data_IF_529733187993
#
_entry.id   IF_529733187993
#
_cell.length_a   1.000
_cell.length_b   1.000
_cell.length_c   1.000
_cell.angle_alpha   90.00
_cell.angle_beta   90.00
_cell.angle_gamma   90.00
#
_symmetry.space_group_name_H-M   'P 1'
#
loop_
_entity.id
_entity.type
_entity.pdbx_description
1 polymer ?
#
# COMPACT_ATOMS: atom_id res chain seq x y z
N UNK A 1 -9.78 -15.96 9.70
CA UNK A 1 -10.40 -14.29 9.69
C UNK A 1 -9.64 -13.24 9.19
N UNK A 2 -9.35 -13.39 7.60
CA UNK A 2 -8.47 -12.79 6.56
C UNK A 2 -9.38 -11.68 6.16
N UNK A 3 -9.05 -10.37 6.66
CA UNK A 3 -10.14 -9.18 5.97
C UNK A 3 -9.29 -8.37 4.89
N UNK A 4 -9.38 -9.14 3.48
CA UNK A 4 -9.29 -7.71 2.50
C UNK A 4 -10.48 -7.28 1.97
N UNK A 5 -11.02 -6.83 1.26
CA UNK A 5 -12.20 -6.11 1.00
C UNK A 5 -13.06 -7.40 0.70
N UNK A 6 -14.00 -7.41 0.82
CA UNK A 6 -15.09 -8.31 0.85
C UNK A 6 -15.89 -7.61 -0.82
N UNK A 7 -15.70 -8.31 -1.97
CA UNK A 7 -16.35 -8.18 -3.04
C UNK A 7 -17.72 -9.51 -2.40
N UNK A 8 -18.92 -8.93 -2.46
CA UNK A 8 -19.97 -9.82 -2.92
C UNK A 8 -21.41 -8.93 -2.09
N UNK A 9 -22.32 -9.88 -3.32
CA UNK A 9 -23.97 -8.68 -3.20
C UNK A 9 -24.42 -9.58 -2.04
N UNK A 10 -26.03 -8.88 -1.92
CA UNK A 10 -26.21 -8.88 -0.52
C UNK A 10 -27.44 -10.22 -0.84
N UNK A 11 -27.62 -10.52 1.05
CA UNK A 11 -28.85 -11.05 1.11
C UNK A 11 -29.25 -10.94 2.83
N UNK A 12 -30.47 -10.20 2.75
CA UNK A 12 -31.18 -10.00 4.19
C UNK A 12 -30.93 -10.46 5.66
N UNK A 13 -31.36 -8.96 6.34
CA UNK A 13 -32.29 -9.02 7.45
C UNK A 13 -32.19 -10.21 8.48
N UNK A 14 -31.90 -9.82 9.56
CA UNK A 14 -32.42 -10.21 11.30
C UNK A 14 -31.93 -9.21 12.08
N UNK A 15 -32.93 -8.55 12.50
CA UNK A 15 -32.58 -8.11 13.84
C UNK A 15 -32.29 -8.69 15.14
N UNK A 16 -31.46 -7.48 16.47
CA UNK A 16 -32.16 -8.10 17.87
C UNK A 16 -31.50 -7.19 18.12
N UNK A 17 -32.08 -6.27 19.03
CA UNK A 17 -32.05 -4.94 20.08
C UNK A 17 -31.49 -5.96 21.30
N UNK A 18 -30.46 -5.26 22.21
CA UNK A 18 -30.96 -5.53 23.47
C UNK A 18 -29.98 -4.18 23.98
N UNK A 19 -30.76 -3.35 25.12
CA UNK A 19 -30.58 -2.24 25.61
C UNK A 19 -29.46 -2.01 27.12
N UNK A 20 -28.99 -0.71 26.81
CA UNK A 20 -28.56 0.14 28.20
C UNK A 20 -27.96 0.35 29.16
N UNK A 21 -27.55 0.75 30.52
CA UNK A 21 -27.85 2.35 30.17
C UNK A 21 -26.06 2.96 30.62
N UNK A 22 -26.40 4.01 30.69
CA UNK A 22 -25.55 5.42 31.22
C UNK A 22 -24.80 4.99 32.44
N UNK A 23 -23.28 6.44 32.33
CA UNK A 23 -23.02 6.34 33.21
C UNK A 23 -22.35 8.18 32.94
N UNK A 24 -22.77 8.95 33.76
CA UNK A 24 -22.62 10.94 33.99
C UNK A 24 -21.04 10.31 34.97
N UNK A 25 -20.38 10.73 34.35
CA UNK A 25 -19.17 12.22 35.37
C UNK A 25 -18.81 13.46 34.52
N UNK A 26 -18.79 14.38 34.97
CA UNK A 26 -18.40 15.40 35.96
C UNK A 26 -17.23 15.83 34.50
N UNK A 27 -17.70 17.18 34.32
CA UNK A 27 -16.70 18.41 33.81
C UNK A 27 -15.80 19.07 34.91
N UNK A 28 -14.68 18.65 34.99
CA UNK A 28 -13.73 19.58 35.77
C UNK A 28 -12.72 20.19 34.46
N UNK A 29 -12.40 21.60 34.66
CA UNK A 29 -11.92 22.35 34.06
C UNK A 29 -10.23 22.41 34.60
N UNK A 30 -9.51 22.31 33.97
CA UNK A 30 -8.02 22.48 34.38
C UNK A 30 -7.36 23.32 33.26
N UNK A 31 -6.32 23.59 33.32
CA UNK A 31 -5.61 25.30 32.90
C UNK A 31 -4.96 25.54 31.77
N UNK A 32 -5.03 26.74 31.10
CA UNK A 32 -4.24 27.21 30.44
C UNK A 32 -2.82 27.12 30.64
N UNK A 33 -1.79 26.94 29.70
CA UNK A 33 -0.18 27.04 29.08
C UNK A 33 0.71 26.30 29.56
N UNK A 34 0.83 25.56 28.24
CA UNK A 34 2.76 25.58 28.22
C UNK A 34 2.61 25.26 26.94
N UNK A 35 3.19 26.60 26.80
CA UNK A 35 4.03 26.51 24.98
C UNK A 35 5.07 25.76 24.62
N UNK A 36 4.98 25.18 23.91
CA UNK A 36 6.24 24.21 22.92
C UNK A 36 6.26 24.75 21.92
N UNK A 37 7.58 25.07 21.63
CA UNK A 37 7.55 25.80 20.02
C UNK A 37 8.03 24.61 19.43
N UNK A 38 7.26 23.72 18.78
CA UNK A 38 7.46 23.23 17.63
C UNK A 38 7.99 23.83 16.11
N UNK A 39 8.96 23.68 15.52
CA UNK A 39 8.93 23.95 13.85
C UNK A 39 8.42 22.74 13.75
N UNK A 40 7.13 22.38 13.61
CA UNK A 40 6.21 22.15 12.58
C UNK A 40 5.86 22.71 11.62
N UNK A 41 5.77 22.11 10.35
CA UNK A 41 4.65 23.32 9.35
C UNK A 41 3.67 23.67 10.66
N UNK A 42 3.74 25.06 11.01
CA UNK A 42 2.98 25.60 12.09
C UNK A 42 1.26 25.66 11.26
N UNK A 43 -0.04 25.66 11.91
CA UNK A 43 -0.94 25.05 11.54
C UNK A 43 -1.76 26.48 10.61
N UNK A 44 -0.63 27.50 10.54
CA UNK A 44 -0.97 28.22 9.11
C UNK A 44 -0.12 27.83 8.13
N UNK A 45 1.04 27.46 8.01
CA UNK A 45 1.79 26.86 6.91
C UNK A 45 0.66 25.63 6.13
N UNK A 46 -0.09 24.74 7.21
CA UNK A 46 -0.56 23.70 6.88
C UNK A 46 -1.95 23.92 5.81
N UNK A 47 -2.24 24.91 6.80
CA UNK A 47 -3.72 25.45 5.90
C UNK A 47 -3.12 25.59 4.44
N UNK A 48 -2.34 26.79 4.62
CA UNK A 48 -1.63 27.11 3.24
C UNK A 48 -1.01 26.11 2.19
N UNK A 49 -0.99 25.24 2.54
CA UNK A 49 -0.52 24.34 1.76
C UNK A 49 -1.97 23.07 1.24
N UNK A 50 -2.64 23.06 1.91
CA UNK A 50 -4.04 22.46 1.82
C UNK A 50 -5.09 23.19 0.63
N UNK A 51 -4.60 24.68 1.27
CA UNK A 51 -5.56 25.32 0.33
C UNK A 51 -5.13 25.73 -1.43
N UNK A 52 -4.19 25.66 -1.57
CA UNK A 52 -3.27 25.50 -2.74
C UNK A 52 -4.15 24.49 -3.51
N UNK A 53 -4.50 23.06 -2.73
CA UNK A 53 -4.86 22.11 -3.50
C UNK A 53 -6.09 21.78 -3.47
N UNK A 54 -6.72 22.90 -3.08
CA UNK A 54 -8.75 22.97 -2.99
C UNK A 54 -9.43 22.86 -4.62
N UNK A 55 -10.20 21.98 -4.61
CA UNK A 55 -11.07 21.94 -5.91
C UNK A 55 -12.08 22.08 -5.43
N UNK A 56 -13.05 22.89 -6.28
CA UNK A 56 -14.26 23.22 -5.34
C UNK A 56 -15.30 22.01 -5.35
N UNK A 57 -16.26 22.18 -4.75
CA UNK A 57 -17.32 20.51 -4.88
C UNK A 57 -18.00 20.45 -5.62
N UNK A 58 -18.07 21.75 -6.59
CA UNK A 58 -18.90 22.01 -7.83
C UNK A 58 -18.11 21.25 -8.96
N UNK A 59 -16.97 21.30 -9.42
CA UNK A 59 -16.21 20.27 -10.45
C UNK A 59 -16.11 18.98 -9.53
N UNK A 60 -16.24 18.38 -8.76
CA UNK A 60 -16.10 16.72 -8.51
C UNK A 60 -17.38 16.11 -8.28
N UNK A 61 -18.07 15.26 -8.99
CA UNK A 61 -19.34 14.64 -9.57
C UNK A 61 -18.72 13.26 -8.92
N UNK A 62 -19.26 12.84 -7.60
CA UNK A 62 -19.47 11.54 -7.01
C UNK A 62 -20.21 10.49 -8.06
N UNK A 63 -19.89 9.34 -8.25
CA UNK A 63 -20.91 8.28 -8.71
C UNK A 63 -20.76 6.99 -7.73
N UNK A 64 -20.20 5.82 -7.82
CA UNK A 64 -20.44 5.00 -7.47
C UNK A 64 -19.19 4.63 -6.48
N UNK A 65 -19.52 3.55 -4.71
CA UNK A 65 -18.71 3.66 -4.25
C UNK A 65 -17.98 2.27 -5.00
N UNK A 66 -16.35 2.34 -4.82
CA UNK A 66 -15.81 1.49 -5.59
C UNK A 66 -14.80 0.63 -4.53
N UNK A 67 -14.63 0.79 -3.17
CA UNK A 67 -14.11 0.86 -1.72
C UNK A 67 -14.15 0.49 -0.80
N UNK A 68 -14.11 0.29 0.42
CA UNK A 68 -14.25 0.55 1.54
C UNK A 68 -13.12 0.55 2.31
N UNK A 69 -11.93 1.52 2.67
CA UNK A 69 -11.47 1.03 3.42
C UNK A 69 -11.46 1.62 5.22
N UNK A 70 -10.20 1.25 5.65
CA UNK A 70 -10.10 1.81 7.03
C UNK A 70 -10.50 2.98 7.62
N UNK A 71 -9.73 3.97 7.43
CA UNK A 71 -9.91 5.50 7.12
C UNK A 71 -11.28 5.81 6.63
N UNK A 72 -11.87 5.73 5.43
CA UNK A 72 -12.56 6.17 4.29
C UNK A 72 -13.00 5.07 3.23
N UNK A 73 -14.35 5.59 2.71
CA UNK A 73 -15.03 5.39 1.79
C UNK A 73 -14.15 5.52 -0.16
N UNK A 74 -14.19 4.87 -0.53
CA UNK A 74 -13.15 5.21 -1.71
C UNK A 74 -14.35 5.06 -3.02
N UNK A 75 -14.36 6.49 -3.61
CA UNK A 75 -15.61 6.48 -4.77
C UNK A 75 -15.17 6.62 -6.25
N UNK A 76 -15.63 6.46 -7.21
CA UNK A 76 -15.19 6.92 -8.52
C UNK A 76 -16.13 7.94 -9.03
N UNK A 77 -15.47 8.92 -9.54
CA UNK A 77 -16.23 10.00 -9.85
C UNK A 77 -15.61 10.25 -10.82
N UNK A 78 -16.20 11.58 -11.55
CA UNK A 78 -15.52 12.87 -12.33
C UNK A 78 -14.84 14.07 -11.93
N UNK A 79 -14.26 14.50 -12.67
CA UNK A 79 -13.74 15.90 -12.31
C UNK A 79 -13.65 16.66 -13.40
N UNK A 80 -14.52 17.86 -13.10
CA UNK A 80 -14.21 18.71 -14.51
C UNK A 80 -13.51 19.47 -14.62
N UNK A 81 -12.52 19.38 -15.48
CA UNK A 81 -11.80 20.70 -16.22
C UNK A 81 -12.37 21.96 -16.38
N UNK A 82 -11.84 23.00 -15.18
CA UNK A 82 -12.56 24.26 -15.51
C UNK A 82 -12.39 25.45 -16.66
N UNK A 83 -10.75 24.78 -17.31
CA UNK A 83 -10.41 25.50 -18.60
C UNK A 83 -11.11 24.85 -19.86
N UNK A 84 -11.01 23.39 -19.97
CA UNK A 84 -11.20 22.47 -21.27
C UNK A 84 -12.65 22.47 -20.75
N UNK A 85 -13.27 22.34 -19.82
CA UNK A 85 -14.75 21.91 -19.52
C UNK A 85 -15.12 19.91 -19.80
N UNK A 86 -13.66 19.66 -19.94
CA UNK A 86 -13.40 17.85 -20.16
C UNK A 86 -14.09 17.39 -18.38
N UNK A 87 -14.08 15.96 -18.87
CA UNK A 87 -13.91 15.38 -17.46
C UNK A 87 -13.71 14.27 -17.75
N UNK A 88 -12.49 13.81 -16.32
CA UNK A 88 -11.89 13.24 -16.58
C UNK A 88 -12.56 11.95 -15.07
N UNK A 89 -11.83 10.78 -15.43
CA UNK A 89 -11.98 9.78 -13.89
C UNK A 89 -11.60 9.95 -12.38
N UNK A 90 -11.75 10.05 -11.70
CA UNK A 90 -11.29 10.07 -10.46
C UNK A 90 -11.94 9.22 -9.66
N UNK A 91 -11.23 8.84 -8.54
CA UNK A 91 -11.05 8.26 -7.47
C UNK A 91 -11.12 9.41 -6.32
N UNK A 92 -12.28 9.18 -5.25
CA UNK A 92 -12.40 9.99 -4.34
C UNK A 92 -12.21 9.35 -2.81
N UNK A 93 -11.21 9.69 -2.57
CA UNK A 93 -10.94 9.21 -1.19
C UNK A 93 -12.02 9.64 -0.24
N UNK A 94 -12.72 9.17 0.59
CA UNK A 94 -13.14 10.32 1.60
C UNK A 94 -13.27 9.88 2.96
N UNK A 95 -12.93 10.85 4.24
CA UNK A 95 -12.77 10.21 4.91
C UNK A 95 -14.42 10.04 5.92
N UNK A 96 -14.39 8.70 6.57
CA UNK A 96 -15.25 8.12 7.24
C UNK A 96 -15.97 9.07 8.58
N UNK A 97 -17.14 9.64 8.25
CA UNK A 97 -18.30 10.66 9.48
C UNK A 97 -18.01 10.41 10.61
N UNK A 98 -17.88 8.60 10.89
CA UNK A 98 -17.72 8.43 12.28
C UNK A 98 -16.48 8.82 13.14
N UNK A 99 -15.23 8.99 12.54
CA UNK A 99 -13.90 8.89 12.95
C UNK A 99 -13.44 10.09 12.42
N UNK A 100 -14.59 11.25 12.09
CA UNK A 100 -14.23 12.65 11.92
C UNK A 100 -13.98 13.44 12.95
N UNK A 101 -14.11 13.19 14.12
CA UNK A 101 -14.53 14.22 15.08
C UNK A 101 -13.27 13.48 16.45
N UNK A 102 -12.83 12.55 15.86
CA UNK A 102 -11.86 12.21 16.69
C UNK A 102 -10.52 12.91 16.35
N UNK A 103 -9.87 13.31 17.93
CA UNK A 103 -8.55 13.74 17.76
C UNK A 103 -7.49 13.25 16.54
N UNK A 104 -6.98 14.06 15.86
CA UNK A 104 -6.13 13.59 14.77
C UNK A 104 -6.11 13.35 13.39
N UNK A 105 -7.43 12.49 13.50
CA UNK A 105 -7.65 11.49 12.08
C UNK A 105 -7.72 12.61 10.80
N UNK A 106 -8.66 13.42 10.76
CA UNK A 106 -8.14 14.71 9.52
C UNK A 106 -7.20 15.05 9.63
N UNK A 107 -6.38 15.25 10.61
CA UNK A 107 -4.51 15.73 10.18
C UNK A 107 -4.45 14.68 9.49
N UNK A 108 -3.96 13.34 9.77
CA UNK A 108 -3.49 12.18 9.33
C UNK A 108 -4.22 12.22 7.82
N UNK A 109 -5.52 12.24 7.43
CA UNK A 109 -5.63 11.90 6.29
C UNK A 109 -5.06 12.89 5.39
N UNK A 110 -5.15 14.39 5.48
CA UNK A 110 -4.68 15.51 4.96
C UNK A 110 -3.02 14.73 4.34
N UNK A 111 -2.28 14.56 5.73
CA UNK A 111 -1.13 14.12 5.37
C UNK A 111 -0.62 13.42 4.55
N UNK A 112 -1.49 12.22 4.48
CA UNK A 112 -1.61 10.93 3.38
C UNK A 112 -1.82 12.05 1.72
N UNK A 113 -2.67 13.02 1.88
CA UNK A 113 -2.56 13.73 0.65
C UNK A 113 -1.29 14.64 0.26
N UNK A 114 -0.77 15.08 1.35
CA UNK A 114 -0.29 16.18 1.50
C UNK A 114 1.54 15.09 1.47
N UNK A 115 1.41 14.47 1.64
CA UNK A 115 3.00 13.58 0.89
C UNK A 115 2.98 13.03 -0.44
N UNK A 116 1.91 12.90 -1.11
CA UNK A 116 1.70 12.94 -2.45
C UNK A 116 1.65 14.33 -2.93
N UNK A 117 1.96 15.36 -3.19
CA UNK A 117 2.16 16.43 -3.44
C UNK A 117 3.18 16.65 -3.79
N UNK A 118 3.98 16.70 -3.50
CA UNK A 118 5.67 16.94 -4.37
C UNK A 118 6.42 15.48 -4.79
N UNK A 119 5.68 14.54 -4.90
CA UNK A 119 6.32 13.35 -5.95
C UNK A 119 5.43 13.62 -7.27
N UNK A 120 6.85 13.37 -8.21
CA UNK A 120 6.47 13.26 -9.61
C UNK A 120 7.00 12.58 -9.75
N UNK A 121 6.62 11.26 -10.20
CA UNK A 121 7.41 9.48 -11.05
C UNK A 121 6.25 8.88 -11.50
N UNK A 122 6.54 8.68 -12.52
CA UNK A 122 5.11 7.42 -13.68
C UNK A 122 4.82 6.53 -12.72
N UNK A 123 6.08 6.13 -11.69
CA UNK A 123 4.95 4.61 -10.59
C UNK A 123 4.55 5.26 -9.50
N UNK A 124 4.38 6.16 -9.50
CA UNK A 124 4.00 7.13 -8.01
C UNK A 124 2.24 7.18 -8.32
N UNK A 125 1.62 7.52 -7.22
CA UNK A 125 0.15 7.99 -7.46
C UNK A 125 0.57 9.57 -6.96
N UNK A 126 -0.02 10.50 -7.59
CA UNK A 126 -0.84 11.50 -7.74
C UNK A 126 -1.81 12.37 -7.29
N UNK A 127 -2.13 13.03 -6.45
CA UNK A 127 -2.69 13.82 -6.12
C UNK A 127 -3.44 15.28 -6.81
N UNK A 128 -4.05 15.00 -7.11
CA UNK A 128 -4.84 16.24 -8.30
C UNK A 128 -5.35 16.99 -7.22
N UNK A 129 -5.98 16.97 -6.13
CA UNK A 129 -6.68 18.10 -4.98
C UNK A 129 -7.21 17.08 -3.81
N UNK A 130 -7.62 18.47 -3.03
CA UNK A 130 -8.27 17.68 -2.16
C UNK A 130 -10.11 18.61 -1.98
N UNK A 131 -10.86 18.07 -2.07
CA UNK A 131 -11.97 18.95 -2.03
C UNK A 131 -13.04 18.64 -0.57
N UNK A 132 -13.83 19.67 -0.39
CA UNK A 132 -14.70 19.16 0.74
C UNK A 132 -15.82 19.06 0.56
N UNK A 133 -16.78 18.27 1.14
CA UNK A 133 -18.30 17.98 1.04
C UNK A 133 -19.44 19.61 1.67
N UNK A 134 -20.37 19.16 1.25
CA UNK A 134 -21.29 20.44 2.17
C UNK A 134 -20.57 20.43 3.51
N UNK A 135 -21.19 19.17 4.22
CA UNK A 135 -21.05 18.93 5.34
C UNK A 135 -19.74 19.09 6.10
N UNK A 136 -18.72 19.25 5.23
CA UNK A 136 -17.02 20.06 5.36
C UNK A 136 -16.26 18.48 5.76
N UNK A 137 -16.78 17.44 4.73
CA UNK A 137 -15.85 16.26 5.37
C UNK A 137 -14.66 16.22 3.90
N UNK A 138 -13.42 16.11 4.27
CA UNK A 138 -12.35 16.21 3.17
C UNK A 138 -12.14 14.87 2.63
N UNK A 139 -11.66 14.88 1.25
CA UNK A 139 -11.71 14.42 0.35
C UNK A 139 -10.65 14.83 -0.82
N UNK A 140 -9.61 13.05 -0.68
CA UNK A 140 -8.86 13.27 -1.49
C UNK A 140 -9.19 13.19 -2.88
N UNK A 141 -8.54 13.64 -3.97
CA UNK A 141 -9.13 13.08 -5.19
C UNK A 141 -7.48 12.69 -6.08
N UNK A 142 -7.67 11.87 -6.77
CA UNK A 142 -6.72 11.00 -7.36
C UNK A 142 -7.40 10.57 -8.79
N UNK A 143 -6.23 9.99 -9.66
CA UNK A 143 -6.88 9.79 -11.20
C UNK A 143 -7.22 8.22 -10.71
N UNK A 144 -8.60 7.81 -11.30
CA UNK A 144 -9.37 6.42 -11.39
C UNK A 144 -7.97 5.37 -11.96
N UNK A 145 -8.20 4.54 -11.35
CA UNK A 145 -7.25 3.29 -12.10
C UNK A 145 -8.37 2.02 -12.40
N UNK A 146 -8.65 2.34 -14.05
CA UNK A 146 -9.24 1.32 -14.25
C UNK A 146 -9.26 -0.68 -14.02
N UNK A 147 -7.87 -1.14 -13.55
CA UNK A 147 -7.21 -1.99 -13.18
C UNK A 147 -7.71 -2.56 -11.44
N UNK A 148 -8.09 -1.44 -11.07
CA UNK A 148 -7.80 -1.48 -9.72
C UNK A 148 -6.28 -1.82 -8.91
N UNK A 149 -6.13 -2.17 -8.09
CA UNK A 149 -4.63 -2.64 -7.65
C UNK A 149 -4.42 -4.27 -8.08
N UNK A 150 -2.99 -4.27 -7.81
CA UNK A 150 -2.59 -5.36 -8.04
C UNK A 150 -3.24 -6.69 -7.74
N UNK A 151 -3.34 -6.70 -6.24
CA UNK A 151 -3.75 -8.23 -5.74
C UNK A 151 -4.83 -8.59 -6.36
N UNK A 152 -6.54 -7.43 -6.16
CA UNK A 152 -7.38 -7.88 -6.67
C UNK A 152 -7.05 -7.85 -8.38
N UNK A 153 -6.09 -7.43 -9.15
CA UNK A 153 -5.63 -8.11 -11.11
C UNK A 153 -5.14 -9.21 -10.58
N UNK A 154 -3.88 -9.44 -10.28
CA UNK A 154 -3.38 -11.01 -10.21
C UNK A 154 -4.46 -12.19 -9.61
N UNK A 155 -5.39 -12.03 -8.55
CA UNK A 155 -6.05 -12.92 -7.88
C UNK A 155 -7.22 -13.19 -9.12
N UNK A 156 -7.55 -12.52 -9.72
CA UNK A 156 -8.67 -12.87 -10.48
C UNK A 156 -8.58 -14.17 -11.19
N UNK A 157 -9.19 -15.44 -11.62
CA UNK A 157 -8.72 -16.18 -12.16
C UNK A 157 -9.06 -16.43 -13.60
N UNK A 158 -10.41 -15.27 -14.01
CA UNK A 158 -9.90 -15.41 -15.75
C UNK A 158 -9.54 -14.38 -16.23
N UNK A 159 -8.66 -14.06 -15.57
CA UNK A 159 -7.17 -13.18 -16.12
C UNK A 159 -5.90 -14.03 -15.98
N UNK A 160 -5.52 -14.50 -17.40
CA UNK A 160 -4.36 -14.53 -17.74
C UNK A 160 -3.17 -13.57 -16.74
N UNK A 161 -2.13 -14.19 -16.14
CA UNK A 161 -0.51 -13.59 -15.74
C UNK A 161 0.05 -13.85 -16.23
N UNK A 162 1.22 -14.01 -16.87
CA UNK A 162 2.54 -13.95 -17.78
C UNK A 162 3.25 -13.77 -16.86
N UNK A 163 4.06 -14.41 -16.33
CA UNK A 163 5.79 -14.28 -15.48
C UNK A 163 6.46 -12.67 -16.01
N UNK A 164 6.03 -12.43 -17.35
CA UNK A 164 6.90 -11.28 -17.98
C UNK A 164 6.21 -9.88 -17.43
N UNK A 165 5.13 -10.43 -17.13
CA UNK A 165 4.23 -9.05 -16.54
C UNK A 165 4.33 -8.86 -15.22
N UNK A 166 4.75 -10.05 -14.31
CA UNK A 166 5.02 -9.90 -13.59
C UNK A 166 6.57 -9.25 -13.16
N UNK A 167 7.23 -9.63 -14.14
CA UNK A 167 8.88 -8.79 -13.76
C UNK A 167 8.81 -7.41 -14.12
N UNK A 168 7.50 -7.22 -15.42
CA UNK A 168 7.68 -5.45 -15.78
C UNK A 168 7.19 -4.71 -14.03
N UNK A 169 5.74 -5.30 -13.28
CA UNK A 169 5.42 -4.94 -12.54
C UNK A 169 6.15 -4.66 -11.28
N UNK A 170 6.92 -5.52 -11.17
CA UNK A 170 7.83 -5.77 -10.38
C UNK A 170 9.37 -4.50 -10.41
N UNK A 171 9.56 -4.26 -11.77
CA UNK A 171 10.84 -3.33 -12.48
C UNK A 171 10.24 -2.05 -12.09
N UNK A 172 8.98 -1.45 -12.20
CA UNK A 172 8.26 -0.57 -12.21
C UNK A 172 8.04 -0.26 -10.89
N UNK A 173 7.59 -1.04 -9.88
CA UNK A 173 7.34 -0.77 -8.31
C UNK A 173 8.87 -0.35 -7.95
N UNK A 174 10.17 -1.08 -8.44
CA UNK A 174 11.31 -0.74 -7.87
C UNK A 174 11.71 0.41 -8.33
N UNK A 175 11.41 1.18 -9.42
CA UNK A 175 11.78 2.35 -9.61
C UNK A 175 10.93 3.31 -8.97
N UNK A 176 9.82 3.03 -8.66
CA UNK A 176 8.58 4.08 -8.01
C UNK A 176 10.00 4.22 -6.64
N UNK A 177 9.93 3.00 -5.71
CA UNK A 177 10.51 2.76 -4.59
C UNK A 177 12.09 3.59 -4.49
N UNK A 178 13.07 3.07 -5.59
CA UNK A 178 13.75 4.04 -5.85
C UNK A 178 13.79 5.34 -5.61
N UNK A 179 12.98 6.07 -6.26
CA UNK A 179 12.35 7.64 -6.39
C UNK A 179 12.14 7.90 -4.85
N UNK A 180 11.61 7.15 -4.18
CA UNK A 180 10.86 7.67 -2.66
C UNK A 180 11.89 7.53 -2.04
N UNK A 181 12.48 6.25 -1.57
CA UNK A 181 13.87 6.20 -0.97
C UNK A 181 15.25 7.61 -1.64
N UNK A 182 15.15 8.31 -2.68
CA UNK A 182 15.94 9.07 -2.74
C UNK A 182 15.69 10.48 -2.35
N UNK A 183 14.20 10.72 -2.46
CA UNK A 183 13.36 11.67 -1.24
C UNK A 183 13.54 11.30 0.02
N UNK A 184 14.01 10.44 0.42
CA UNK A 184 13.70 9.93 2.18
C UNK A 184 12.79 9.88 2.49
N UNK A 185 11.94 8.98 1.88
CA UNK A 185 10.64 8.39 2.21
C UNK A 185 10.61 7.13 2.39
N UNK A 186 10.08 6.57 3.33
CA UNK A 186 9.66 5.41 3.74
C UNK A 186 7.95 5.08 3.84
N UNK A 187 7.66 3.99 3.13
CA UNK A 187 6.20 3.58 2.57
C UNK A 187 6.05 2.95 3.80
N UNK A 188 6.33 2.22 3.90
CA UNK A 188 5.99 1.37 5.52
C UNK A 188 4.71 0.30 5.56
N UNK A 189 3.84 0.59 4.29
CA UNK A 189 2.76 -0.24 3.90
C UNK A 189 3.08 -0.89 2.58
N UNK A 190 4.40 -1.21 1.98
CA UNK A 190 4.35 -1.43 0.79
C UNK A 190 3.99 -3.36 0.31
N UNK A 191 2.42 -3.19 -0.50
CA UNK A 191 2.00 -4.25 -0.64
C UNK A 191 1.04 -4.38 -1.85
N UNK A 192 0.78 -5.45 -2.81
CA UNK A 192 0.25 -5.77 -3.86
C UNK A 192 -1.33 -5.16 -3.79
N UNK A 193 -1.87 -4.94 -2.51
CA UNK A 193 -3.50 -4.01 -2.60
C UNK A 193 -2.99 -2.55 -2.40
N UNK A 194 -1.90 -2.07 -2.28
CA UNK A 194 -1.12 -0.86 -2.52
C UNK A 194 -1.06 -0.10 -3.41
N UNK A 195 -0.88 -1.00 -4.60
CA UNK A 195 -0.05 -0.59 -5.84
C UNK A 195 -1.31 -0.76 -6.73
N UNK A 196 -1.29 0.39 -7.78
CA UNK A 196 -2.70 0.54 -8.70
C UNK A 196 -2.30 0.53 -9.96
N UNK A 197 -2.73 -0.24 -10.60
CA UNK A 197 -2.82 -0.73 -12.30
C UNK A 197 -3.30 0.69 -13.19
N UNK A 198 -3.02 1.19 -13.88
CA UNK A 198 -3.36 2.21 -15.07
C UNK A 198 -3.57 0.81 -16.26
N UNK A 199 -4.79 1.50 -17.37
CA UNK A 199 -5.01 0.83 -18.74
C UNK A 199 -3.95 0.61 -19.49
N UNK A 200 -2.81 1.92 -19.38
CA UNK A 200 -2.15 1.16 -20.20
C UNK A 200 -0.58 -0.22 -19.66
N UNK A 201 -1.45 -0.34 -18.46
CA UNK A 201 -0.28 -1.44 -17.46
C UNK A 201 1.27 -0.79 -16.91
N UNK A 202 0.60 0.61 -16.34
CA UNK A 202 1.53 1.50 -15.70
C UNK A 202 1.02 0.75 -14.37
N UNK A 203 1.94 0.88 -13.17
CA UNK A 203 1.73 0.72 -12.20
C UNK A 203 2.12 2.16 -11.15
N UNK A 204 1.01 2.21 -10.24
CA UNK A 204 1.10 3.63 -9.47
C UNK A 204 1.66 2.80 -8.02
N UNK A 205 2.15 3.73 -7.45
CA UNK A 205 2.42 3.23 -5.89
C UNK A 205 1.23 3.97 -5.12
N UNK A 206 0.77 3.78 -4.34
CA UNK A 206 -1.03 4.54 -3.36
C UNK A 206 -0.27 4.35 -2.38
N UNK A 207 -1.53 4.94 -1.08
CA UNK A 207 -1.53 4.88 0.44
C UNK A 207 -0.71 5.24 1.23
N UNK A 208 -0.07 6.50 1.23
CA UNK A 208 0.72 7.21 2.23
C UNK A 208 0.49 7.22 3.46
N UNK A 209 -0.47 6.68 4.23
CA UNK A 209 -0.95 6.75 4.85
C UNK A 209 -0.20 6.59 6.22
N UNK A 210 0.89 5.38 6.31
CA UNK A 210 1.79 5.02 7.17
C UNK A 210 3.35 5.95 6.77
N UNK A 211 3.21 6.04 5.53
CA UNK A 211 4.70 7.01 4.68
C UNK A 211 5.18 7.52 6.16
N UNK A 212 6.52 8.10 5.97
CA UNK A 212 7.16 8.85 6.86
C UNK A 212 8.28 9.21 6.02
N UNK A 213 8.79 10.53 6.32
CA UNK A 213 9.63 11.77 5.44
C UNK A 213 10.67 11.82 6.28
N UNK A 214 12.03 11.18 6.21
CA UNK A 214 12.96 11.10 6.58
C UNK A 214 13.40 12.43 7.20
N UNK A 215 13.63 13.25 6.03
CA UNK A 215 14.13 14.73 5.98
C UNK A 215 13.15 15.51 6.79
N UNK A 216 12.29 15.70 6.95
CA UNK A 216 11.22 16.28 7.97
C UNK A 216 11.21 16.11 9.20
N UNK A 217 11.56 14.10 9.64
CA UNK A 217 11.04 13.79 10.89
C UNK A 217 12.36 13.57 11.44
N UNK A 218 13.63 13.98 11.03
CA UNK A 218 15.11 13.42 11.70
C UNK A 218 14.77 13.86 13.38
N UNK A 219 14.45 13.52 14.73
CA UNK A 219 14.43 14.12 16.25
C UNK A 219 13.14 13.72 16.41
N UNK A 220 12.31 13.28 15.75
CA UNK A 220 11.05 13.26 16.70
C UNK A 220 10.86 11.41 17.28
N UNK A 221 11.16 11.78 18.50
CA UNK A 221 10.82 10.13 19.44
C UNK A 221 9.38 10.05 18.84
N UNK A 222 8.59 10.18 18.42
CA UNK A 222 7.04 9.93 18.38
C UNK A 222 7.06 9.30 17.00
N UNK A 223 7.93 8.70 16.37
CA UNK A 223 7.49 7.66 15.38
C UNK A 223 7.49 6.29 15.52
N UNK A 224 6.76 6.05 16.79
CA UNK A 224 5.60 4.83 16.98
C UNK A 224 4.83 5.00 16.11
N UNK A 225 5.09 4.21 15.06
CA UNK A 225 3.66 3.67 14.36
C UNK A 225 2.42 3.98 15.46
N UNK A 226 1.75 5.14 15.30
CA UNK A 226 1.04 5.48 16.67
C UNK A 226 -0.49 4.84 15.94
N UNK A 227 -0.12 3.88 14.87
CA UNK A 227 -1.63 3.08 14.54
C UNK A 227 -1.82 2.07 15.79
N UNK A 228 -3.03 2.22 16.38
CA UNK A 228 -3.29 0.69 16.93
C UNK A 228 -2.71 -0.82 16.46
N UNK A 229 -2.45 -1.28 17.40
CA UNK A 229 -1.62 -3.04 16.43
C UNK A 229 -2.80 -3.26 15.84
N UNK A 230 -3.61 -3.45 15.31
CA UNK A 230 -4.40 -3.41 14.50
C UNK A 230 -4.19 -3.30 13.01
N UNK A 231 -3.62 -2.41 12.73
CA UNK A 231 -3.83 -1.47 12.00
C UNK A 231 -2.14 -2.25 10.68
N UNK A 232 -1.25 -2.83 11.71
CA UNK A 232 0.10 -3.39 10.75
C UNK A 232 -0.11 -4.49 10.00
N UNK A 233 0.17 -4.47 8.58
CA UNK A 233 0.28 -5.51 8.46
C UNK A 233 1.42 -6.60 8.26
N UNK A 234 1.44 -7.23 9.28
CA UNK A 234 2.47 -8.38 10.06
C UNK A 234 3.46 -8.38 9.18
N UNK A 235 2.72 -9.70 8.51
CA UNK A 235 3.22 -10.29 7.42
C UNK A 235 4.25 -9.75 6.63
N UNK A 236 4.28 -8.53 6.19
CA UNK A 236 4.73 -7.40 4.85
C UNK A 236 5.93 -6.97 5.99
N UNK A 237 6.18 -7.18 6.88
CA UNK A 237 7.53 -6.29 7.99
C UNK A 237 8.65 -6.97 8.32
N UNK A 238 9.34 -6.49 8.14
CA UNK A 238 11.24 -6.98 8.29
C UNK A 238 11.21 -7.49 9.85
N UNK A 239 12.36 -8.32 10.45
CA UNK A 239 12.19 -9.06 11.84
C UNK A 239 12.42 -7.79 12.35
N UNK A 240 13.43 -7.02 12.18
CA UNK A 240 13.73 -5.92 13.38
C UNK A 240 12.44 -4.77 13.64
N UNK A 241 11.48 -4.66 12.77
CA UNK A 241 10.81 -3.60 12.73
C UNK A 241 9.55 -4.42 13.74
N UNK A 242 9.96 -6.14 13.36
CA UNK A 242 8.48 -6.68 13.94
C UNK A 242 9.24 -6.76 15.56
N UNK A 243 9.95 -6.80 16.05
CA UNK A 243 10.60 -6.12 17.34
C UNK A 243 10.60 -4.90 18.35
N UNK A 244 10.95 -4.64 16.93
CA UNK A 244 10.96 -2.82 17.32
C UNK A 244 9.83 -1.90 16.39
N UNK A 245 9.25 -1.37 16.50
CA UNK A 245 7.98 -0.79 15.98
C UNK A 245 8.69 0.73 15.45
N UNK A 246 9.62 1.37 16.19
CA UNK A 246 10.26 2.25 15.46
C UNK A 246 11.57 2.45 14.77
N UNK A 247 11.56 1.10 14.40
CA UNK A 247 12.94 0.96 13.72
C UNK A 247 12.34 1.87 11.76
N UNK A 248 12.79 2.78 11.42
CA UNK A 248 12.27 3.29 10.22
C UNK A 248 13.51 3.43 9.66
N UNK A 249 13.53 3.08 8.48
CA UNK A 249 14.70 3.21 7.17
C UNK A 249 14.29 2.49 6.03
N UNK A 250 15.43 2.57 4.94
CA UNK A 250 14.10 2.64 3.61
C UNK A 250 14.55 0.99 3.18
N UNK A 251 15.44 0.29 3.81
CA UNK A 251 15.63 -1.55 3.66
C UNK A 251 14.33 -2.20 4.34
N UNK A 252 13.37 -1.41 5.14
CA UNK A 252 12.41 -1.56 5.47
C UNK A 252 11.26 -2.05 4.38
N UNK A 253 11.08 -1.33 3.43
CA UNK A 253 10.57 -1.48 2.92
C UNK A 253 10.69 -2.26 1.27
N UNK A 254 12.37 -2.42 1.66
CA UNK A 254 12.87 -3.81 0.68
C UNK A 254 12.89 -5.31 0.87
N UNK A 255 12.21 -5.54 2.37
CA UNK A 255 11.74 -6.69 3.23
C UNK A 255 10.34 -6.73 2.06
N UNK A 256 9.13 -5.76 2.00
CA UNK A 256 8.18 -5.96 1.77
C UNK A 256 7.98 -5.72 0.47
N UNK A 257 9.05 -5.07 -0.51
CA UNK A 257 9.04 -5.65 -1.86
C UNK A 257 9.31 -6.95 -2.47
N UNK A 258 9.98 -7.92 -1.67
CA UNK A 258 10.30 -9.40 -1.43
C UNK A 258 9.13 -9.94 -1.30
N UNK A 259 8.51 -9.55 -0.65
CA UNK A 259 6.94 -10.31 -0.55
C UNK A 259 5.83 -9.54 -1.21
N UNK A 260 5.78 -8.39 -1.39
CA UNK A 260 5.46 -7.99 -2.94
C UNK A 260 5.60 -8.88 -4.44
N UNK A 261 6.66 -9.22 -4.88
CA UNK A 261 7.24 -10.05 -5.74
C UNK A 261 6.48 -11.56 -5.16
N UNK A 262 6.54 -12.00 -4.20
CA UNK A 262 5.76 -13.32 -3.87
C UNK A 262 4.30 -13.16 -3.89
N UNK A 263 3.78 -12.29 -3.45
CA UNK A 263 2.10 -11.80 -4.11
C UNK A 263 1.87 -11.95 -5.46
N UNK A 264 2.60 -11.00 -6.42
CA UNK A 264 2.35 -11.39 -7.57
C UNK A 264 2.64 -12.53 -7.93
N UNK A 265 3.79 -13.62 -7.48
CA UNK A 265 3.98 -14.91 -8.45
C UNK A 265 3.19 -15.94 -7.94
N UNK A 266 2.57 -15.67 -6.62
CA UNK A 266 1.50 -16.69 -5.57
C UNK A 266 -0.30 -16.46 -6.52
N UNK A 267 0.06 -15.17 -7.10
CA UNK A 267 -1.13 -14.92 -7.82
C UNK A 267 -2.52 -14.57 -6.43
N UNK A 268 -1.80 -13.34 -5.73
CA UNK A 268 -2.11 -12.93 -4.50
C UNK A 268 -2.30 -14.13 -3.33
N UNK A 269 -1.86 -15.50 -2.84
CA UNK A 269 -1.84 -15.76 -2.18
C UNK A 269 -1.27 -15.21 -0.48
N UNK A 270 -1.74 -15.72 -0.02
CA UNK A 270 -1.58 -14.59 1.70
C UNK A 270 -0.21 -15.20 2.48
N UNK A 271 0.26 -13.92 2.44
CA UNK A 271 2.06 -14.38 3.12
C UNK A 271 2.04 -14.87 4.42
N UNK A 272 2.62 -16.52 4.60
CA UNK A 272 2.37 -16.81 5.98
C UNK A 272 1.02 -17.68 5.84
N UNK A 273 0.40 -17.75 5.18
CA UNK A 273 -0.88 -18.50 5.86
C UNK A 273 -1.04 -18.71 6.78
N UNK A 274 -0.44 -20.13 6.88
CA UNK A 274 -0.29 -21.60 8.02
C UNK A 274 -0.16 -20.15 9.51
N UNK A 275 0.88 -19.44 9.45
CA UNK A 275 1.11 -18.54 10.76
C UNK A 275 0.06 -17.66 11.14
N UNK A 276 0.10 -17.58 12.44
CA UNK A 276 -0.34 -16.80 13.44
C UNK A 276 0.45 -15.65 13.32
N UNK A 277 0.19 -13.95 13.72
CA UNK A 277 0.45 -12.90 13.98
C UNK A 277 2.02 -13.06 15.06
N UNK A 278 1.58 -13.78 15.89
CA UNK A 278 2.15 -14.40 17.13
C UNK A 278 3.13 -14.71 16.76
N UNK A 279 3.30 -15.92 15.85
CA UNK A 279 4.79 -17.02 15.76
C UNK A 279 5.38 -16.42 14.60
N UNK A 280 5.07 -15.47 13.69
CA UNK A 280 6.04 -14.96 12.72
C UNK A 280 7.04 -14.14 13.07
N UNK A 281 7.57 -13.67 14.04
CA UNK A 281 8.53 -13.56 14.68
C UNK A 281 9.63 -14.30 14.52
N UNK A 282 9.24 -15.32 15.63
CA UNK A 282 10.30 -16.61 15.95
C UNK A 282 10.60 -17.40 14.78
N UNK A 283 9.46 -17.32 13.74
CA UNK A 283 9.58 -18.39 12.72
C UNK A 283 10.72 -17.54 11.74
N UNK A 284 10.56 -16.12 11.75
CA UNK A 284 11.77 -15.82 10.81
C UNK A 284 13.21 -15.99 11.28
N UNK A 285 13.17 -15.59 12.64
CA UNK A 285 14.50 -15.52 13.58
C UNK A 285 15.18 -16.87 13.54
N UNK A 286 14.53 -18.09 13.41
CA UNK A 286 15.52 -19.33 12.42
C UNK A 286 15.49 -19.13 11.06
N UNK A 287 15.92 -18.21 10.79
CA UNK A 287 16.04 -17.99 9.01
C UNK A 287 15.15 -18.42 8.14
N UNK A 288 14.00 -19.13 8.70
CA UNK A 288 13.02 -19.31 7.76
C UNK A 288 11.93 -18.10 6.40
N UNK A 289 11.83 -18.42 5.64
CA UNK A 289 11.47 -17.34 4.48
C UNK A 289 10.46 -18.36 4.23
N UNK A 290 9.22 -17.09 3.42
CA UNK A 290 8.06 -17.75 2.34
C UNK A 290 9.00 -18.89 0.90
N UNK A 291 8.56 -19.76 1.07
CA UNK A 291 8.94 -20.94 -0.16
C UNK A 291 8.77 -20.40 -1.64
N UNK A 292 9.40 -20.45 -2.18
CA UNK A 292 9.81 -20.53 -3.82
C UNK A 292 8.63 -20.45 -4.21
N UNK A 293 7.87 -19.76 -4.91
CA UNK A 293 6.75 -20.29 -6.50
C UNK A 293 6.69 -20.90 -6.66
N UNK A 294 5.39 -21.85 -7.35
CA UNK A 294 5.15 -22.84 -8.49
C UNK A 294 6.18 -21.76 -9.87
N UNK A 295 6.89 -22.35 -10.48
CA UNK A 295 7.34 -21.67 -11.56
C UNK A 295 7.93 -20.67 -11.54
N UNK A 296 8.52 -19.91 -10.35
CA UNK A 296 9.13 -19.18 -10.21
C UNK A 296 10.45 -19.26 -10.81
N UNK A 297 11.74 -18.85 -11.23
CA UNK A 297 13.06 -18.85 -11.96
C UNK A 297 13.70 -18.55 -10.72
N UNK A 298 14.49 -19.34 -10.50
CA UNK A 298 15.46 -18.85 -9.64
C UNK A 298 15.80 -17.86 -9.45
N UNK A 299 16.28 -16.86 -10.28
CA UNK A 299 16.41 -15.90 -10.31
C UNK A 299 16.20 -14.74 -9.83
N UNK A 300 14.36 -14.64 -10.04
CA UNK A 300 13.52 -14.04 -9.06
C UNK A 300 13.51 -14.04 -7.72
N UNK A 301 13.88 -15.89 -7.22
CA UNK A 301 13.69 -16.10 -5.75
C UNK A 301 15.08 -15.57 -5.01
N UNK A 302 15.88 -15.63 -5.91
CA UNK A 302 17.25 -15.28 -5.04
C UNK A 302 16.91 -13.77 -4.67
N UNK A 303 16.67 -12.85 -5.98
CA UNK A 303 16.51 -11.67 -5.60
C UNK A 303 15.55 -10.91 -4.17
N UNK A 304 14.19 -12.11 -4.04
CA UNK A 304 13.34 -12.23 -2.78
C UNK A 304 13.93 -12.53 -1.91
N UNK A 305 14.92 -13.93 -1.73
CA UNK A 305 15.58 -14.05 -0.31
C UNK A 305 16.75 -12.74 -0.10
N UNK A 306 16.92 -12.57 -1.09
CA UNK A 306 18.15 -11.03 -0.61
C UNK A 306 17.28 -10.39 -0.30
N UNK A 307 16.15 -9.21 -0.32
CA UNK A 307 15.62 -8.81 0.35
C UNK A 307 15.12 -8.99 1.57
N UNK A 308 14.70 -10.35 1.88
CA UNK A 308 14.57 -10.91 3.23
C UNK A 308 16.05 -11.46 4.19
N UNK A 309 17.07 -10.66 3.61
CA UNK A 309 18.27 -10.79 4.89
C UNK A 309 18.02 -10.70 6.20
N UNK A 310 18.46 -10.84 6.95
CA UNK A 310 18.54 -10.83 8.24
C UNK A 310 19.08 -9.55 9.03
N UNK A 311 20.35 -9.22 8.21
CA UNK A 311 20.75 -8.10 8.38
C UNK A 311 20.25 -6.77 7.29
N UNK A 312 19.53 -5.59 7.85
CA UNK A 312 18.93 -4.72 7.02
C UNK A 312 20.04 -4.16 6.02
N UNK A 313 21.66 -3.70 6.60
CA UNK A 313 22.60 -3.75 5.41
C UNK A 313 22.85 -4.50 4.43
N UNK A 314 22.45 -5.62 4.54
CA UNK A 314 22.85 -6.46 3.95
C UNK A 314 21.85 -6.82 2.56
N UNK A 315 20.65 -6.29 2.75
CA UNK A 315 19.46 -5.93 1.49
C UNK A 315 20.22 -5.29 0.40
N UNK A 316 19.56 -5.73 -0.90
CA UNK A 316 20.19 -4.27 -1.89
C UNK A 316 19.23 -3.49 -1.58
N UNK A 317 19.74 -2.53 -2.53
CA UNK A 317 19.02 -1.43 -3.01
C UNK A 317 18.07 -0.83 -4.04
N UNK A 318 17.01 -0.39 -3.55
CA UNK A 318 16.03 -0.56 -4.86
C UNK A 318 16.62 -0.33 -5.97
N UNK A 319 17.52 0.50 -6.15
CA UNK A 319 18.25 1.77 -7.90
C UNK A 319 19.30 -0.08 -7.95
N UNK A 320 19.20 -1.25 -7.21
CA UNK A 320 19.98 -2.25 -7.93
C UNK A 320 19.00 -3.73 -8.21
N UNK A 321 17.69 -3.33 -7.58
CA UNK A 321 16.81 -4.44 -7.99
C UNK A 321 15.99 -3.95 -9.00
N UNK A 322 15.70 -2.91 -9.37
CA UNK A 322 15.23 -2.18 -10.78
C UNK A 322 16.45 -2.54 -11.94
N UNK A 323 17.31 -1.86 -11.54
CA UNK A 323 18.55 -2.20 -12.66
C UNK A 323 18.78 -3.82 -13.21
N UNK A 324 18.30 -5.10 -11.92
CA UNK A 324 18.84 -6.13 -12.04
C UNK A 324 17.11 -6.80 -13.31
N UNK A 325 16.03 -6.24 -12.36
CA UNK A 325 14.47 -6.33 -12.88
C UNK A 325 14.66 -5.77 -14.49
N UNK A 326 15.43 -4.74 -14.80
CA UNK A 326 15.40 -4.01 -15.97
C UNK A 326 16.09 -4.84 -17.24
N UNK A 327 17.26 -5.25 -16.34
CA UNK A 327 18.16 -6.39 -17.72
C UNK A 327 17.40 -7.41 -18.03
N UNK A 328 16.83 -8.52 -16.63
CA UNK A 328 16.23 -9.34 -17.38
C UNK A 328 15.11 -8.81 -18.21
N UNK A 329 14.39 -7.98 -17.88
CA UNK A 329 13.28 -7.73 -19.12
C UNK A 329 13.74 -7.57 -20.61
N UNK A 330 14.74 -6.42 -20.29
CA UNK A 330 15.67 -6.32 -21.89
C UNK A 330 16.09 -7.86 -22.32
N UNK A 331 16.52 -8.59 -21.49
CA UNK A 331 16.98 -10.28 -21.97
C UNK A 331 16.03 -10.74 -23.02
N UNK A 332 15.35 -11.02 -21.87
CA UNK A 332 13.77 -11.72 -22.19
C UNK A 332 12.93 -10.87 -23.66
N UNK A 333 12.45 -9.65 -23.42
CA UNK A 333 12.17 -9.18 -24.54
C UNK A 333 13.09 -9.37 -25.90
N UNK A 334 14.28 -9.20 -25.79
CA UNK A 334 15.54 -9.69 -27.14
C UNK A 334 15.50 -11.10 -27.82
N UNK A 335 15.61 -12.23 -26.22
CA UNK A 335 15.49 -13.50 -26.74
C UNK A 335 13.54 -13.82 -27.45
N UNK A 336 12.91 -13.19 -26.62
CA UNK A 336 11.29 -13.42 -27.88
C UNK A 336 11.17 -12.61 -29.06
N UNK A 337 12.02 -11.10 -29.42
CA UNK A 337 12.49 -11.38 -30.97
C UNK A 337 12.83 -12.08 -31.97
N UNK A 338 13.92 -13.06 -31.23
CA UNK A 338 15.23 -13.92 -32.20
C UNK A 338 14.16 -15.18 -31.93
N UNK A 339 13.63 -15.38 -30.79
CA UNK A 339 12.76 -17.38 -31.05
C UNK A 339 12.03 -17.28 -30.55
N UNK A 340 10.95 -16.49 -30.72
CA UNK A 340 9.71 -16.67 -29.96
C UNK A 340 9.51 -16.50 -28.75
N UNK A 341 8.33 -16.85 -28.07
CA UNK A 341 7.57 -16.39 -26.98
C UNK A 341 7.71 -17.84 -25.75
N UNK A 342 8.66 -18.83 -26.61
CA UNK A 342 8.56 -20.15 -25.74
C UNK A 342 9.56 -20.30 -24.26
N UNK A 343 10.44 -19.35 -23.98
CA UNK A 343 10.94 -18.92 -22.18
C UNK A 343 10.20 -19.05 -21.23
N UNK A 344 10.76 -19.63 -20.41
CA UNK A 344 10.13 -19.40 -18.84
C UNK A 344 9.08 -18.81 -18.51
N UNK A 345 9.80 -16.99 -19.03
CA UNK A 345 9.09 -15.51 -18.82
C UNK A 345 7.79 -15.56 -19.06
N UNK A 346 7.92 -16.65 -20.03
CA UNK A 346 6.53 -16.23 -21.23
C UNK A 346 5.30 -17.06 -20.82
N UNK A 347 5.86 -17.56 -19.95
CA UNK A 347 4.34 -19.19 -19.24
C UNK A 347 3.41 -18.35 -18.79
N UNK A 348 2.09 -18.49 -18.19
CA UNK A 348 1.23 -17.98 -17.82
C UNK A 348 1.34 -18.75 -16.17
N UNK A 349 0.89 -17.83 -14.94
CA UNK A 349 1.51 -18.46 -13.44
C UNK A 349 -0.39 -18.66 -13.29
N UNK A 350 -0.84 -20.19 -13.04
CA UNK A 350 -1.80 -20.70 -12.69
C UNK A 350 -2.34 -19.75 -11.54
N UNK A 351 -3.83 -20.01 -11.60
CA UNK A 351 -4.40 -19.56 -10.14
C UNK A 351 -4.52 -20.82 -9.34
N UNK A 352 -4.63 -20.58 -8.42
CA UNK A 352 -4.15 -21.24 -6.93
C UNK A 352 -3.71 -23.05 -6.50
N UNK A 353 -2.62 -22.65 -7.28
CA UNK A 353 -1.49 -23.09 -6.98
C UNK A 353 -0.26 -23.05 -5.50
N UNK A 354 -0.44 -23.33 -4.79
CA UNK A 354 -0.25 -23.00 -3.17
C UNK A 354 1.35 -24.33 -3.28
N UNK A 355 2.34 -23.58 -3.62
CA UNK A 355 4.09 -24.10 -3.62
C UNK A 355 4.47 -25.47 -4.31
N UNK A 356 5.83 -25.75 -4.70
CA UNK A 356 5.82 -27.00 -5.05
C UNK A 356 6.12 -27.26 -3.35
N UNK A 357 5.26 -28.62 -2.89
CA UNK A 357 5.38 -29.58 -1.88
C UNK A 357 6.75 -30.50 -1.92
N UNK A 358 7.79 -29.77 -1.07
CA UNK A 358 8.61 -30.73 -0.59
C UNK A 358 8.55 -30.49 1.33
N UNK A 359 6.85 -30.30 1.03
CA UNK A 359 6.75 -31.06 2.73
C UNK A 359 6.45 -32.30 2.78
N UNK A 360 7.32 -32.93 3.48
CA UNK A 360 7.52 -34.84 3.93
C UNK A 360 5.50 -34.55 4.72
N UNK A 361 4.88 -35.38 3.58
CA UNK A 361 3.09 -35.38 4.78
C UNK A 361 3.72 -36.54 6.23
N UNK A 362 3.94 -35.10 7.30
CA UNK A 362 4.17 -36.38 8.67
C UNK A 362 3.53 -35.15 9.59
N UNK A 363 2.10 -35.29 9.92
CA UNK A 363 1.57 -35.68 11.09
C UNK A 363 0.08 -35.81 11.15
N UNK A 364 0.00 -37.36 10.48
CA UNK A 364 -0.86 -37.72 11.11
C UNK A 364 -1.01 -38.61 12.14
N UNK A 365 -1.61 -38.52 13.34
CA UNK A 365 -1.80 -39.47 14.46
C UNK A 365 -2.07 -37.95 15.56
#
# INVERSE_FOLDING_TARGET
MSRGAVFMNPLHEGFGFDHSPFYHHHFKRFPRSASCHSRSLSPHMRRRSVDSLEIPSSYVHVQESVGKGYFGNVYKGVLRDPMKGTYSPVAIKSLKSEILYERGNVDDFLKEGLMMKNLDHPNIMKLQGICYSSDGIPSLIMPFMNFGDLRSYVSDPHRTVCLIEVVDFSQQIAEGMTYLSSMGIVHRDLAARNIMLTDSYTIKIADFGLAVDLSRDFGRRDHEMSSSPLRLALKWLPIEVLRNRRCVHSSVDVWSFGVVMWELLTRACPPYEELSNSDLEWYLQTGKRLHQPVHCPNVLYDMMLACWRSNPVSRPRFISLAKQLGNLMNHEIEHARRYGRQGPYFQNIPCGQMYLDNIPLRYSS
#
